data_IF_174618440578
#
_entry.id   IF_174618440578
#
_cell.length_a   1.000
_cell.length_b   1.000
_cell.length_c   1.000
_cell.angle_alpha   90.00
_cell.angle_beta   90.00
_cell.angle_gamma   90.00
#
_symmetry.space_group_name_H-M   'P 1'
#
loop_
_entity.id
_entity.type
_entity.pdbx_description
1 polymer ?
#
# COMPACT_ATOMS: atom_id res chain seq x y z
N UNK A 1 -12.09 15.46 2.24
CA UNK A 1 -11.41 15.43 3.28
C UNK A 1 -9.60 15.09 3.89
N UNK A 2 -9.40 13.98 2.77
CA UNK A 2 -7.79 13.83 2.62
C UNK A 2 -7.28 14.85 1.56
N UNK A 3 -7.45 15.49 0.80
CA UNK A 3 -7.05 16.84 0.51
C UNK A 3 -6.33 17.58 1.69
N UNK A 4 -6.96 17.71 2.80
CA UNK A 4 -7.13 19.09 3.67
C UNK A 4 -5.82 18.22 4.82
N UNK A 5 -5.38 16.88 4.90
CA UNK A 5 -4.71 16.66 5.63
C UNK A 5 -2.69 17.10 6.18
N UNK A 6 -2.62 17.26 6.93
CA UNK A 6 -1.64 17.90 6.82
C UNK A 6 0.07 16.66 6.67
N UNK A 7 -0.77 15.77 7.01
CA UNK A 7 0.46 14.80 6.71
C UNK A 7 -0.48 13.71 5.73
N UNK A 8 0.50 13.03 4.56
CA UNK A 8 -0.52 11.74 4.07
C UNK A 8 0.96 10.54 3.62
N UNK A 9 0.55 10.02 4.17
CA UNK A 9 1.88 8.32 4.39
C UNK A 9 0.93 7.46 3.50
N UNK A 10 1.72 6.84 2.40
CA UNK A 10 1.85 6.03 1.45
C UNK A 10 2.33 4.63 1.16
N UNK A 11 1.49 3.35 1.52
CA UNK A 11 2.11 2.20 1.22
C UNK A 11 1.59 1.19 0.03
N UNK A 12 2.32 1.41 -1.12
CA UNK A 12 2.39 -0.05 -2.29
C UNK A 12 1.05 1.25 -3.38
N UNK A 13 -0.18 0.36 -3.30
CA UNK A 13 -1.25 1.03 -4.22
C UNK A 13 -1.67 2.20 -3.06
N UNK A 14 -1.74 2.47 -1.51
CA UNK A 14 -1.49 3.65 -1.34
C UNK A 14 -0.76 4.59 -1.55
N UNK A 15 0.35 4.58 -1.90
CA UNK A 15 1.61 5.40 -2.04
C UNK A 15 1.51 6.02 -4.01
N UNK A 16 0.42 5.28 -4.45
CA UNK A 16 0.15 5.73 -5.50
C UNK A 16 -1.29 6.85 -5.50
N UNK A 17 -2.25 6.30 -4.67
CA UNK A 17 -3.35 7.20 -4.27
C UNK A 17 -3.15 8.10 -3.27
N UNK A 18 -2.10 8.25 -2.83
CA UNK A 18 -1.44 9.27 -1.50
C UNK A 18 -1.41 10.89 -2.61
N UNK A 19 -0.23 10.18 -3.71
CA UNK A 19 0.35 11.26 -5.21
C UNK A 19 -0.76 11.65 -5.83
N UNK A 20 -1.89 11.15 -6.16
CA UNK A 20 -3.02 11.13 -6.71
C UNK A 20 -3.40 12.17 -6.14
N UNK A 21 -4.06 12.33 -4.57
CA UNK A 21 -4.83 13.11 -3.62
C UNK A 21 -4.03 14.09 -3.19
N UNK A 22 -2.41 14.32 -3.84
CA UNK A 22 -1.75 15.40 -3.29
C UNK A 22 -1.51 16.24 -4.87
N UNK A 23 -1.69 15.66 -5.90
CA UNK A 23 -1.66 16.07 -7.07
C UNK A 23 -2.34 17.40 -7.08
N UNK A 24 -3.40 18.26 -6.43
CA UNK A 24 -3.93 19.31 -6.74
C UNK A 24 -5.22 19.35 -7.58
N UNK A 25 -5.44 18.17 -8.31
CA UNK A 25 -6.66 17.50 -9.12
C UNK A 25 -7.92 17.46 -8.31
N UNK A 26 -9.39 18.00 -8.95
CA UNK A 26 -10.24 17.36 -7.81
C UNK A 26 -10.50 16.50 -7.72
N UNK A 27 -11.01 15.79 -6.42
CA UNK A 27 -11.02 14.62 -6.08
C UNK A 27 -12.49 14.15 -7.18
N UNK A 28 -13.29 14.60 -7.88
CA UNK A 28 -13.72 14.25 -9.13
C UNK A 28 -13.51 13.46 -9.82
N UNK A 29 -12.44 14.84 -10.65
CA UNK A 29 -11.48 14.58 -11.72
C UNK A 29 -10.80 12.79 -11.44
N UNK A 30 -10.02 12.83 -10.38
CA UNK A 30 -9.21 11.71 -9.71
C UNK A 30 -10.61 10.32 -9.71
N UNK A 31 -11.63 11.12 -9.20
CA UNK A 31 -12.51 9.57 -9.24
C UNK A 31 -12.89 9.17 -10.69
N UNK A 32 -13.11 10.39 -11.91
CA UNK A 32 -13.28 10.00 -13.17
C UNK A 32 -12.53 9.28 -14.02
N UNK A 33 -10.97 9.50 -13.32
CA UNK A 33 -9.76 8.52 -13.98
C UNK A 33 -9.80 7.41 -13.65
N UNK A 34 -10.17 6.97 -12.58
CA UNK A 34 -10.13 5.33 -11.82
C UNK A 34 -11.47 5.06 -12.88
N UNK A 35 -12.37 5.61 -12.85
CA UNK A 35 -13.61 5.03 -13.53
C UNK A 35 -13.48 4.25 -15.04
N UNK A 36 -12.61 5.70 -15.30
CA UNK A 36 -12.66 5.30 -17.03
C UNK A 36 -11.97 4.11 -17.68
N UNK A 37 -11.92 3.48 -18.55
CA UNK A 37 -11.49 2.68 -18.90
C UNK A 37 -9.61 2.75 -18.57
N UNK A 38 -8.55 1.92 -18.65
CA UNK A 38 -7.66 1.75 -18.62
C UNK A 38 -7.01 2.45 -19.99
N UNK A 39 -6.39 3.28 -20.01
CA UNK A 39 -5.22 3.78 -21.16
C UNK A 39 -4.53 2.55 -21.92
N UNK A 40 -4.74 1.77 -22.66
CA UNK A 40 -3.86 0.36 -23.00
C UNK A 40 -3.05 1.26 -23.61
N UNK A 41 -1.49 1.21 -23.45
CA UNK A 41 -0.64 1.96 -23.96
C UNK A 41 -0.04 1.17 -25.29
N UNK A 42 -0.60 1.75 -26.38
CA UNK A 42 -0.63 1.63 -27.92
C UNK A 42 1.02 0.99 -28.05
N UNK A 43 0.90 -0.28 -28.46
CA UNK A 43 2.43 -0.93 -28.53
C UNK A 43 2.63 -2.22 -27.27
N UNK A 44 1.85 -2.37 -26.78
CA UNK A 44 2.35 -3.71 -25.63
C UNK A 44 2.25 -5.19 -26.35
N UNK A 45 2.22 -5.52 -27.33
CA UNK A 45 2.34 -6.81 -28.23
C UNK A 45 3.84 -7.22 -28.00
N UNK A 46 4.56 -6.96 -26.32
CA UNK A 46 5.41 -7.91 -26.12
C UNK A 46 5.35 -9.05 -25.22
N UNK A 47 5.93 -9.79 -25.64
CA UNK A 47 5.90 -11.43 -24.71
C UNK A 47 6.42 -10.63 -23.70
N UNK A 48 5.53 -11.08 -22.62
CA UNK A 48 6.16 -11.14 -21.28
C UNK A 48 7.00 -11.98 -20.37
N UNK A 49 8.02 -11.46 -20.29
CA UNK A 49 8.82 -12.13 -19.11
C UNK A 49 8.40 -13.59 -18.58
N UNK A 50 8.80 -14.86 -18.75
CA UNK A 50 8.49 -15.88 -18.00
C UNK A 50 8.66 -15.67 -16.96
N UNK A 51 7.24 -14.87 -15.88
CA UNK A 51 7.27 -14.63 -14.38
C UNK A 51 6.54 -15.97 -13.97
N UNK A 52 6.92 -16.72 -12.74
CA UNK A 52 6.47 -17.13 -11.79
C UNK A 52 4.60 -17.31 -11.57
N UNK A 53 3.76 -18.49 -12.12
CA UNK A 53 2.66 -18.32 -11.37
C UNK A 53 2.35 -17.30 -10.23
N UNK A 54 1.39 -16.36 -9.85
CA UNK A 54 1.04 -15.16 -9.00
C UNK A 54 0.86 -16.43 -7.83
N UNK A 55 0.33 -17.37 -7.73
CA UNK A 55 -0.04 -18.16 -6.69
C UNK A 55 1.04 -18.97 -6.01
N UNK A 56 2.62 -19.31 -6.90
CA UNK A 56 3.72 -19.84 -6.57
C UNK A 56 4.57 -18.81 -5.07
N UNK A 57 4.29 -17.33 -6.42
CA UNK A 57 5.34 -16.08 -5.43
C UNK A 57 4.22 -16.26 -4.34
N UNK A 58 2.75 -15.88 -4.18
CA UNK A 58 1.82 -15.98 -2.55
C UNK A 58 2.18 -17.31 -1.97
N UNK A 59 2.47 -18.32 -2.22
CA UNK A 59 2.98 -19.30 -1.51
C UNK A 59 3.97 -19.54 -1.05
N UNK A 60 5.19 -18.73 -1.46
CA UNK A 60 6.48 -18.56 -1.39
C UNK A 60 6.46 -17.31 0.02
N UNK A 61 5.66 -16.40 -0.06
CA UNK A 61 5.84 -14.99 0.34
C UNK A 61 4.85 -15.82 1.81
N UNK A 62 3.81 -16.66 1.82
CA UNK A 62 3.70 -17.91 2.92
C UNK A 62 4.75 -18.30 3.76
N UNK A 63 5.25 -19.30 3.26
CA UNK A 63 6.16 -19.85 3.73
C UNK A 63 7.31 -18.87 4.23
N UNK A 64 7.98 -17.88 3.62
CA UNK A 64 8.42 -16.88 4.67
C UNK A 64 8.10 -16.32 5.62
N UNK A 65 6.81 -16.04 5.70
CA UNK A 65 6.30 -15.42 6.26
C UNK A 65 5.83 -16.27 7.90
N UNK A 66 5.58 -17.84 7.76
CA UNK A 66 5.77 -18.71 8.43
C UNK A 66 7.46 -19.20 9.18
N UNK A 67 7.94 -19.03 8.49
CA UNK A 67 9.43 -19.24 9.07
C UNK A 67 9.49 -18.27 9.87
N UNK A 68 9.37 -16.63 9.55
CA UNK A 68 10.42 -15.95 10.24
C UNK A 68 10.05 -15.95 11.57
N UNK A 69 10.83 -15.22 12.58
CA UNK A 69 10.83 -15.20 13.74
C UNK A 69 10.64 -13.93 14.06
N UNK A 70 11.13 -12.79 13.73
CA UNK A 70 10.68 -11.38 14.40
C UNK A 70 10.17 -10.98 12.80
N UNK A 71 9.61 -9.28 12.86
CA UNK A 71 9.84 -8.16 11.95
C UNK A 71 11.01 -7.83 11.15
N UNK A 72 12.17 -7.96 11.70
CA UNK A 72 13.37 -7.88 11.02
C UNK A 72 13.57 -9.04 10.14
N UNK A 73 13.30 -10.24 10.72
CA UNK A 73 13.85 -11.65 10.18
C UNK A 73 13.05 -11.45 8.76
N UNK A 74 11.81 -11.50 8.83
CA UNK A 74 10.49 -11.55 7.61
C UNK A 74 11.03 -10.00 6.56
N UNK A 75 11.26 -9.58 7.37
CA UNK A 75 11.62 -7.97 6.02
C UNK A 75 13.02 -8.98 5.24
N UNK A 76 13.93 -9.00 5.77
CA UNK A 76 15.34 -9.40 5.58
C UNK A 76 15.01 -10.35 4.24
N UNK A 77 14.44 -11.85 4.89
CA UNK A 77 13.88 -12.36 3.96
C UNK A 77 12.92 -12.31 2.87
N UNK A 78 12.15 -11.12 2.98
CA UNK A 78 11.16 -11.62 1.86
C UNK A 78 11.87 -10.01 0.79
N UNK A 79 13.31 -9.20 1.40
CA UNK A 79 13.95 -8.62 0.46
C UNK A 79 15.02 -9.98 -0.03
N UNK A 80 15.84 -10.42 0.40
CA UNK A 80 16.15 -11.59 -0.56
C UNK A 80 15.45 -12.31 -1.21
N UNK A 81 14.34 -12.67 -1.12
CA UNK A 81 13.23 -13.07 -2.40
C UNK A 81 12.96 -12.23 -3.45
N UNK A 82 12.75 -10.60 -3.04
CA UNK A 82 12.89 -10.17 -4.21
C UNK A 82 14.17 -9.82 -5.11
N UNK A 83 15.26 -9.67 -4.43
CA UNK A 83 16.93 -9.95 -5.15
C UNK A 83 16.89 -10.89 -5.79
N UNK A 84 16.49 -12.19 -5.53
CA UNK A 84 16.27 -13.17 -6.04
C UNK A 84 15.54 -13.25 -7.28
N UNK A 85 14.81 -13.01 -7.47
CA UNK A 85 13.84 -12.74 -8.25
C UNK A 85 14.07 -11.73 -9.56
N UNK A 86 14.87 -10.91 -9.18
CA UNK A 86 15.32 -9.95 -10.11
C UNK A 86 15.83 -10.85 -11.51
N UNK A 87 16.41 -11.78 -11.47
CA UNK A 87 17.41 -11.92 -12.60
C UNK A 87 16.50 -12.62 -14.10
N UNK A 88 15.12 -12.50 -13.09
CA UNK A 88 13.85 -13.23 -14.45
C UNK A 88 12.98 -12.09 -14.48
N UNK A 89 12.98 -10.83 -13.42
CA UNK A 89 12.13 -9.84 -13.50
C UNK A 89 12.37 -8.66 -14.38
N UNK A 90 14.12 -8.29 -14.09
CA UNK A 90 14.92 -6.86 -14.26
C UNK A 90 14.25 -6.56 -15.95
N UNK A 91 14.13 -7.29 -17.13
CA UNK A 91 13.88 -6.96 -18.41
C UNK A 91 12.52 -6.00 -18.15
N UNK A 92 11.93 -6.18 -17.27
CA UNK A 92 10.82 -5.29 -17.15
C UNK A 92 11.14 -4.06 -16.09
N UNK A 93 11.82 -3.68 -15.85
CA UNK A 93 12.11 -2.38 -14.45
C UNK A 93 11.57 -1.10 -15.29
N UNK A 94 12.53 -1.10 -16.47
CA UNK A 94 12.52 0.36 -16.83
C UNK A 94 10.91 0.72 -17.30
N UNK A 95 9.97 -0.36 -17.69
CA UNK A 95 8.96 -0.35 -17.76
C UNK A 95 7.93 -0.38 -16.56
N UNK A 96 8.40 -0.85 -15.79
CA UNK A 96 7.57 -0.73 -13.97
C UNK A 96 7.50 0.60 -13.89
N UNK A 97 8.66 1.17 -14.03
CA UNK A 97 8.79 2.93 -13.50
C UNK A 97 7.61 3.55 -14.84
N UNK A 98 7.82 3.44 -15.81
CA UNK A 98 7.15 4.54 -16.66
C UNK A 98 5.40 3.94 -16.52
N UNK A 99 5.19 2.71 -16.12
CA UNK A 99 3.79 2.21 -15.95
C UNK A 99 3.15 3.29 -14.80
N UNK A 100 4.10 3.35 -13.65
CA UNK A 100 3.91 4.24 -12.16
C UNK A 100 3.73 5.68 -12.61
N UNK A 101 4.49 6.06 -13.47
CA UNK A 101 4.78 7.29 -14.29
C UNK A 101 3.52 7.72 -14.62
N UNK A 102 2.85 6.86 -15.51
CA UNK A 102 1.63 6.81 -16.14
C UNK A 102 0.41 7.29 -15.30
N UNK A 103 0.39 6.80 -13.84
CA UNK A 103 -0.40 6.78 -12.79
C UNK A 103 -0.78 8.55 -12.31
N UNK A 104 0.66 8.74 -12.32
CA UNK A 104 0.86 10.15 -11.28
C UNK A 104 -0.02 11.38 -12.63
N UNK A 105 -0.80 11.90 -11.89
CA UNK A 105 -0.81 13.36 -12.18
C UNK A 105 0.32 13.93 -12.56
N UNK A 106 1.10 13.91 -11.67
CA UNK A 106 2.21 14.87 -11.65
C UNK A 106 3.17 13.90 -11.35
N UNK A 107 4.46 14.15 -11.73
CA UNK A 107 6.02 13.10 -11.01
C UNK A 107 6.29 13.91 -10.35
N UNK A 108 6.42 15.24 -10.44
CA UNK A 108 6.83 15.99 -8.88
C UNK A 108 6.38 15.57 -7.69
N UNK A 109 7.22 15.60 -6.54
CA UNK A 109 6.52 15.86 -4.96
C UNK A 109 5.68 16.83 -4.91
N UNK A 110 4.13 16.68 -3.82
CA UNK A 110 3.28 17.99 -3.99
C UNK A 110 4.04 18.68 -2.95
N UNK A 111 3.47 19.81 -2.57
CA UNK A 111 4.16 21.09 -1.75
C UNK A 111 3.36 20.44 -0.79
N UNK A 112 2.55 19.47 -0.36
CA UNK A 112 1.61 19.60 1.31
C UNK A 112 2.54 18.31 1.75
N UNK A 113 2.76 17.99 2.65
CA UNK A 113 4.06 16.67 3.33
C UNK A 113 3.11 15.17 2.95
N UNK A 114 4.01 14.84 2.54
CA UNK A 114 3.19 13.20 1.73
C UNK A 114 5.16 12.36 2.41
N UNK A 115 4.63 10.94 2.38
CA UNK A 115 5.39 10.36 3.04
C UNK A 115 5.30 8.96 2.03
N UNK A 116 6.45 8.18 1.66
CA UNK A 116 6.08 7.02 0.93
C UNK A 116 6.65 6.06 0.86
N UNK A 117 6.33 4.90 1.87
CA UNK A 117 7.09 3.84 2.25
C UNK A 117 7.66 2.85 1.47
N UNK A 118 8.95 2.49 1.78
CA UNK A 118 9.48 0.98 1.41
C UNK A 118 10.37 0.40 2.32
N UNK A 119 10.57 -0.99 1.63
CA UNK A 119 11.89 -1.37 2.74
C UNK A 119 13.36 -1.75 2.20
N UNK A 120 14.48 -1.44 2.56
CA UNK A 120 15.85 -1.72 1.90
C UNK A 120 15.49 -3.48 1.60
N UNK A 121 15.93 -3.93 0.69
CA UNK A 121 16.19 -5.45 0.00
C UNK A 121 17.13 -6.14 1.04
N UNK A 122 18.28 -5.27 1.08
CA UNK A 122 19.43 -6.19 1.43
C UNK A 122 19.09 -5.87 3.26
N UNK A 123 18.71 -4.73 4.16
CA UNK A 123 18.90 -4.69 5.53
C UNK A 123 17.64 -5.01 6.05
N UNK A 124 16.27 -4.75 5.30
CA UNK A 124 15.57 -5.02 6.09
C UNK A 124 14.45 -3.95 6.48
N UNK A 125 15.93 -2.78 6.36
CA UNK A 125 15.10 -1.51 7.25
C UNK A 125 13.79 -0.57 6.26
N UNK A 126 13.73 0.16 7.28
CA UNK A 126 12.14 0.91 6.47
C UNK A 126 13.04 2.34 5.40
N UNK A 127 12.47 2.55 4.74
CA UNK A 127 12.80 3.39 4.14
C UNK A 127 11.72 4.74 3.64
N UNK A 128 11.29 5.49 4.33
CA UNK A 128 10.54 6.53 4.56
C UNK A 128 11.25 8.04 3.62
N UNK A 129 10.36 7.95 2.27
CA UNK A 129 10.58 8.93 1.16
C UNK A 129 9.85 9.81 1.44
N UNK A 130 10.46 11.26 1.51
CA UNK A 130 9.82 12.50 0.87
C UNK A 130 10.28 13.32 0.30
N UNK A 131 9.49 14.55 -0.15
CA UNK A 131 10.15 15.89 -0.91
C UNK A 131 11.69 16.11 -0.45
N UNK A 132 12.47 15.91 0.44
CA UNK A 132 13.23 16.37 0.85
C UNK A 132 14.69 15.24 1.23
N UNK A 133 14.02 13.69 0.84
CA UNK A 133 14.42 12.47 0.66
C UNK A 133 15.72 12.60 -0.95
N UNK A 134 15.81 13.69 -1.69
CA UNK A 134 16.29 13.35 -2.59
C UNK A 134 15.95 12.35 -4.13
N UNK A 135 15.32 11.73 -3.68
CA UNK A 135 14.72 10.81 -4.62
C UNK A 135 13.31 11.37 -5.21
N UNK A 136 13.12 11.08 -6.18
CA UNK A 136 12.01 11.58 -7.37
C UNK A 136 10.73 10.54 -6.62
N UNK A 137 9.43 11.09 -6.82
CA UNK A 137 8.37 10.80 -6.26
C UNK A 137 7.77 9.33 -7.29
N UNK A 138 8.70 9.24 -8.59
CA UNK A 138 7.85 8.25 -9.33
C UNK A 138 8.98 7.33 -8.97
N UNK A 139 10.31 7.42 -8.92
CA UNK A 139 11.27 6.57 -8.10
C UNK A 139 10.66 5.75 -6.74
N UNK A 140 10.56 6.82 -5.74
CA UNK A 140 9.69 6.27 -4.63
C UNK A 140 8.77 5.17 -4.45
N UNK A 141 7.60 6.07 -5.52
CA UNK A 141 6.49 4.95 -5.66
C UNK A 141 6.58 3.94 -6.35
N UNK A 142 7.72 3.69 -7.03
CA UNK A 142 7.90 2.36 -8.22
C UNK A 142 8.61 1.39 -6.76
N UNK A 143 9.31 2.03 -5.96
CA UNK A 143 9.35 1.25 -4.83
C UNK A 143 9.06 0.76 -3.88
N UNK A 144 8.26 1.35 -3.62
CA UNK A 144 7.23 1.05 -2.52
C UNK A 144 5.86 0.18 -3.16
N UNK A 145 5.83 0.21 -4.71
CA UNK A 145 5.07 -1.11 -5.41
C UNK A 145 5.83 -2.41 -5.69
N UNK A 146 6.85 -2.55 -5.30
CA UNK A 146 7.89 -3.92 -5.83
C UNK A 146 7.63 -4.73 -5.05
N UNK A 147 6.28 -5.76 -5.10
CA UNK A 147 5.78 -6.36 -4.58
C UNK A 147 7.34 -7.91 -4.64
N UNK A 148 7.63 -8.54 -4.04
CA UNK A 148 8.86 -9.34 -4.00
C UNK A 148 8.13 -10.47 -4.86
N UNK A 149 9.24 -10.94 -5.88
CA UNK A 149 8.59 -11.90 -6.89
C UNK A 149 7.76 -12.10 -7.96
N UNK A 150 6.91 -10.48 -7.85
CA UNK A 150 5.86 -10.38 -8.67
C UNK A 150 6.48 -9.12 -9.69
N UNK A 151 7.50 -7.86 -9.19
CA UNK A 151 7.70 -6.89 -9.83
C UNK A 151 9.20 -7.25 -9.32
N UNK A 152 10.14 -6.91 -10.29
CA UNK A 152 11.23 -6.30 -10.15
C UNK A 152 12.00 -5.65 -8.59
N UNK A 153 12.89 -5.44 -7.76
CA UNK A 153 12.99 -4.62 -6.59
C UNK A 153 13.49 -2.84 -7.30
N UNK A 154 13.19 -2.24 -7.03
CA UNK A 154 13.41 -0.62 -7.14
C UNK A 154 14.49 -0.49 -7.18
N UNK A 155 15.88 -0.12 -7.77
CA UNK A 155 16.58 0.47 -7.65
C UNK A 155 17.00 2.25 -7.00
N UNK A 156 17.65 2.52 -6.01
CA UNK A 156 17.49 3.87 -6.16
C UNK A 156 19.03 4.62 -5.38
N UNK A 157 19.90 5.27 -6.05
CA UNK A 157 21.10 5.39 -5.61
C UNK A 157 21.89 4.62 -5.06
N UNK A 158 21.44 3.05 -5.66
CA UNK A 158 22.29 1.95 -5.61
C UNK A 158 21.88 0.87 -4.79
N UNK A 159 20.97 1.74 -3.99
CA UNK A 159 19.88 0.31 -3.17
C UNK A 159 18.54 -0.38 -3.61
N UNK A 160 18.64 -1.46 -3.49
CA UNK A 160 17.14 -2.27 -4.04
C UNK A 160 16.30 -1.97 -2.53
N UNK A 161 14.96 -2.20 -3.13
CA UNK A 161 13.89 -1.23 -2.79
C UNK A 161 12.98 -2.72 -2.97
N UNK A 162 12.22 -2.71 -1.98
CA UNK A 162 10.90 -3.32 -1.94
C UNK A 162 9.51 -2.94 -1.58
N UNK A 163 8.30 -3.62 -2.00
CA UNK A 163 7.11 -3.02 -1.31
C UNK A 163 7.42 -2.48 0.17
N UNK A 164 6.94 -1.51 0.35
CA UNK A 164 6.85 -0.98 2.00
C UNK A 164 5.29 -1.80 3.09
N UNK A 165 4.55 -2.44 2.11
CA UNK A 165 3.92 -3.74 2.42
C UNK A 165 4.27 -5.00 3.34
N UNK A 166 5.41 -4.99 3.12
CA UNK A 166 6.81 -5.86 3.41
C UNK A 166 6.75 -5.79 5.15
N UNK A 167 6.91 -4.69 5.68
CA UNK A 167 7.28 -4.04 6.68
C UNK A 167 5.42 -4.35 7.64
N UNK A 168 4.87 -2.90 7.14
CA UNK A 168 3.14 -3.05 6.91
C UNK A 168 2.24 -2.76 6.07
N UNK A 169 1.54 -2.88 6.30
CA UNK A 169 0.58 -2.62 5.15
C UNK A 169 -0.46 -0.94 5.12
N UNK A 170 -0.19 -0.56 6.35
CA UNK A 170 -0.23 1.01 7.21
C UNK A 170 0.47 1.23 7.28
N UNK A 171 2.00 1.08 7.70
CA UNK A 171 2.71 1.79 8.03
C UNK A 171 2.03 2.87 8.98
N UNK A 172 1.17 2.94 9.85
CA UNK A 172 0.51 4.11 10.35
C UNK A 172 0.82 4.90 11.44
N UNK A 173 2.09 4.00 12.28
CA UNK A 173 2.91 4.82 13.11
C UNK A 173 4.13 5.82 12.69
N UNK A 174 4.27 6.35 11.26
CA UNK A 174 4.61 6.97 10.77
C UNK A 174 3.51 8.27 11.16
N UNK A 175 2.03 7.92 11.42
CA UNK A 175 1.57 8.89 12.02
C UNK A 175 1.46 9.93 13.62
N UNK A 176 2.81 9.00 13.82
CA UNK A 176 3.22 9.85 15.45
C UNK A 176 3.46 11.13 15.33
N UNK A 177 2.62 11.62 16.47
CA UNK A 177 3.08 13.31 16.66
C UNK A 177 1.44 13.71 16.13
N UNK A 178 1.05 13.12 15.59
CA UNK A 178 -0.22 14.00 14.68
C UNK A 178 -1.29 13.67 15.54
N UNK A 179 -2.11 14.82 15.74
CA UNK A 179 -3.41 14.53 17.27
C UNK A 179 -5.08 14.00 16.44
N UNK A 180 -5.02 13.57 15.46
CA UNK A 180 -6.27 12.89 14.75
C UNK A 180 -5.01 12.59 13.30
N UNK A 181 -5.72 11.13 13.44
CA UNK A 181 -5.15 10.04 12.25
C UNK A 181 -6.36 9.45 11.85
N UNK A 182 -6.31 9.24 10.49
CA UNK A 182 -7.48 8.32 10.14
C UNK A 182 -6.31 7.24 9.00
N UNK A 183 -6.76 6.32 9.56
CA UNK A 183 -6.15 4.86 8.57
C UNK A 183 -7.30 4.55 7.47
N UNK A 184 -6.80 4.60 6.14
CA UNK A 184 -7.60 3.75 5.35
C UNK A 184 -6.71 2.67 5.62
N UNK A 185 -7.47 1.29 5.65
CA UNK A 185 -7.13 -0.20 5.35
C UNK A 185 -7.73 -1.22 4.49
N UNK A 186 -7.53 -1.07 3.00
CA UNK A 186 -8.73 -2.24 2.35
C UNK A 186 -8.51 -3.51 2.17
N UNK A 187 -7.05 -3.69 2.92
CA UNK A 187 -7.27 -5.12 3.37
C UNK A 187 -6.78 -5.60 4.70
N UNK A 188 -7.29 -4.63 5.84
CA UNK A 188 -7.94 -4.76 6.84
C UNK A 188 -9.22 -5.49 7.26
N UNK A 189 -9.24 -5.16 8.78
CA UNK A 189 -10.97 -6.02 8.83
C UNK A 189 -10.88 -7.61 8.77
N UNK A 190 -10.28 -8.25 8.20
CA UNK A 190 -9.97 -10.17 8.38
C UNK A 190 -9.02 -10.37 8.95
N UNK A 191 -8.39 -9.64 10.69
CA UNK A 191 -7.79 -9.79 11.33
C UNK A 191 -8.15 -10.85 12.37
N UNK A 192 -9.04 -10.87 13.00
CA UNK A 192 -9.56 -10.79 14.03
C UNK A 192 -10.59 -12.25 14.51
N UNK A 193 -10.48 -13.11 13.80
CA UNK A 193 -11.10 -14.28 13.63
C UNK A 193 -10.24 -15.58 13.00
N UNK A 194 -10.00 -16.39 14.16
CA UNK A 194 -9.37 -17.83 12.82
C UNK A 194 -10.23 -18.17 11.62
N UNK A 195 -10.11 -18.47 10.90
CA UNK A 195 -10.68 -19.10 9.64
C UNK A 195 -11.57 -20.14 10.64
N UNK A 196 -12.76 -19.86 10.44
CA UNK A 196 -13.93 -21.22 10.58
C UNK A 196 -13.40 -22.52 10.30
N UNK A 197 -12.99 -23.58 10.29
CA UNK A 197 -12.73 -24.97 9.51
C UNK A 197 -13.97 -25.09 8.32
N UNK A 198 -12.88 -24.93 7.30
CA UNK A 198 -14.28 -24.63 6.36
C UNK A 198 -14.72 -23.20 5.12
N UNK A 199 -13.98 -22.46 5.77
CA UNK A 199 -14.18 -21.00 5.29
C UNK A 199 -13.13 -20.96 4.15
N UNK A 200 -13.33 -20.28 2.85
CA UNK A 200 -12.94 -20.22 1.66
C UNK A 200 -11.19 -20.31 1.72
N UNK A 201 -10.03 -20.20 1.03
CA UNK A 201 -9.07 -19.74 1.60
C UNK A 201 -8.45 -18.78 1.58
N UNK A 202 -8.42 -18.20 2.57
CA UNK A 202 -8.16 -16.60 2.95
C UNK A 202 -7.46 -15.74 1.69
N UNK A 203 -7.86 -14.58 1.76
CA UNK A 203 -7.45 -13.78 0.67
C UNK A 203 -6.08 -13.54 0.15
N UNK A 204 -5.90 -13.29 -1.20
CA UNK A 204 -4.80 -13.37 -1.47
C UNK A 204 -3.33 -13.01 -0.80
N UNK A 205 -3.49 -11.75 0.09
CA UNK A 205 -2.86 -11.25 1.13
C UNK A 205 -2.83 -12.17 2.26
N UNK A 206 -3.61 -12.96 2.99
CA UNK A 206 -3.45 -13.51 4.07
C UNK A 206 -2.45 -13.96 4.98
N UNK A 207 -0.89 -14.59 3.97
CA UNK A 207 -0.41 -15.23 4.45
C UNK A 207 0.63 -13.75 4.97
N UNK A 208 0.01 -12.27 4.75
CA UNK A 208 1.57 -11.46 4.93
C UNK A 208 0.92 -11.16 6.83
N UNK A 209 0.06 -11.64 7.31
CA UNK A 209 0.06 -11.40 8.53
C UNK A 209 0.82 -11.32 9.12
N UNK A 210 1.26 -10.51 10.40
CA UNK A 210 2.41 -10.09 11.40
C UNK A 210 1.56 -10.92 12.53
N UNK A 211 2.86 -11.19 13.63
CA UNK A 211 2.42 -11.51 15.20
C UNK A 211 2.07 -10.28 15.94
N UNK A 212 1.24 -9.70 16.69
CA UNK A 212 1.17 -8.32 17.06
C UNK A 212 2.18 -8.41 18.06
N UNK A 213 2.78 -9.04 18.58
CA UNK A 213 4.34 -8.97 19.60
C UNK A 213 5.19 -8.43 18.70
N UNK A 214 5.23 -8.64 17.09
CA UNK A 214 6.16 -7.78 16.07
C UNK A 214 5.67 -5.88 15.69
N UNK A 215 4.56 -5.60 16.55
CA UNK A 215 3.95 -4.30 16.59
C UNK A 215 3.96 -3.57 15.21
N UNK A 216 3.82 -4.60 14.15
CA UNK A 216 3.95 -3.89 13.15
C UNK A 216 2.82 -4.77 11.92
N UNK A 217 1.82 -4.77 13.20
CA UNK A 217 0.53 -5.21 12.86
C UNK A 217 -0.46 -3.59 12.87
N UNK A 218 -1.56 -3.31 12.13
CA UNK A 218 -2.51 -2.64 12.71
C UNK A 218 -3.08 -2.12 13.52
N UNK A 219 -3.14 -3.40 14.42
CA UNK A 219 -3.93 -2.89 15.88
C UNK A 219 -2.58 -2.57 16.82
N UNK A 220 -1.96 -2.73 16.82
CA UNK A 220 -0.60 -2.53 17.51
C UNK A 220 -0.33 -1.06 17.35
N UNK A 221 -0.40 -1.03 15.85
CA UNK A 221 0.09 0.48 15.65
C UNK A 221 -1.15 1.51 15.72
N UNK A 222 -1.74 1.31 15.99
CA UNK A 222 -3.59 1.67 16.05
C UNK A 222 -3.06 2.24 17.91
N UNK A 223 -3.12 0.77 18.69
CA UNK A 223 -2.94 1.19 20.14
C UNK A 223 -1.69 2.20 20.54
N UNK A 224 -0.58 2.03 19.64
CA UNK A 224 1.18 2.74 20.01
C UNK A 224 0.27 4.62 20.01
N UNK A 225 -0.46 4.45 18.62
CA UNK A 225 -0.65 6.10 18.36
C UNK A 225 -1.52 6.79 19.38
N UNK A 226 -2.82 5.66 19.75
CA UNK A 226 -3.50 6.32 21.15
C UNK A 226 -3.10 6.36 22.05
N UNK A 227 -1.91 5.23 22.71
CA UNK A 227 -1.41 5.86 23.97
C UNK A 227 -0.60 7.20 23.69
N UNK A 228 0.02 7.35 22.55
CA UNK A 228 0.32 8.46 22.42
C UNK A 228 -0.43 10.14 22.62
N UNK A 229 -1.74 9.75 22.69
CA UNK A 229 -2.74 10.78 23.04
C UNK A 229 -3.56 10.82 21.48
N UNK A 230 -3.24 10.30 20.31
CA UNK A 230 -3.60 10.59 18.75
C UNK A 230 -5.54 9.73 19.21
N UNK A 231 -5.87 10.36 18.58
CA UNK A 231 -7.41 10.11 17.92
C UNK A 231 -7.10 9.06 16.69
N UNK A 232 -7.53 8.12 16.62
CA UNK A 232 -6.79 7.48 15.54
C UNK A 232 -8.83 6.67 15.02
N UNK A 233 -9.14 7.03 13.89
CA UNK A 233 -10.22 6.09 12.81
C UNK A 233 -9.52 5.04 12.05
N UNK A 234 -10.25 4.13 12.21
CA UNK A 234 -9.67 3.02 11.23
C UNK A 234 -10.99 3.14 10.28
N UNK A 235 -11.10 3.18 9.08
CA UNK A 235 -11.90 2.80 8.17
C UNK A 235 -11.42 1.43 7.06
N UNK A 236 -11.87 0.33 7.25
CA UNK A 236 -11.84 -0.74 6.44
C UNK A 236 -12.98 -0.97 5.65
N UNK A 237 -13.01 -2.07 4.29
CA UNK A 237 -14.13 -2.42 3.65
C UNK A 237 -15.53 -2.53 4.06
N UNK A 238 -16.56 -2.19 4.01
CA UNK A 238 -17.56 -2.70 4.80
C UNK A 238 -17.78 -3.97 4.01
N UNK A 239 -19.27 -4.13 4.20
CA UNK A 239 -19.76 -6.18 2.95
C UNK A 239 -19.63 -5.55 1.75
N UNK A 240 -20.21 -4.55 0.93
CA UNK A 240 -20.46 -3.80 -0.18
C UNK A 240 -19.15 -3.98 -1.04
N UNK A 241 -18.27 -3.17 -0.10
CA UNK A 241 -17.32 -2.90 -0.71
C UNK A 241 -16.05 -4.05 -1.16
N UNK A 242 -16.39 -4.95 0.18
CA UNK A 242 -15.72 -6.57 0.05
C UNK A 242 -16.29 -6.96 -1.36
N UNK A 243 -17.20 -7.33 -1.18
CA UNK A 243 -17.80 -7.71 -2.58
C UNK A 243 -17.47 -7.34 -3.41
N UNK A 244 -17.17 -6.54 -3.74
CA UNK A 244 -16.72 -5.44 -4.78
C UNK A 244 -15.09 -5.42 -4.95
N UNK A 245 -14.47 -5.62 -4.40
CA UNK A 245 -13.34 -6.19 -4.34
C UNK A 245 -12.73 -7.80 -5.00
N UNK A 246 -13.60 -8.38 -4.85
CA UNK A 246 -13.39 -10.23 -5.37
C UNK A 246 -12.68 -10.55 -4.21
N UNK A 247 -12.09 -11.99 -4.43
CA UNK A 247 -11.14 -12.71 -3.66
C UNK A 247 -10.03 -12.25 -4.74
N UNK A 248 -9.75 -12.07 -5.49
CA UNK A 248 -8.63 -11.70 -6.38
C UNK A 248 -8.60 -10.21 -6.74
N UNK A 249 -7.79 -9.38 -5.60
CA UNK A 249 -7.81 -8.31 -5.25
C UNK A 249 -6.87 -7.57 -6.76
N UNK A 250 -5.81 -8.29 -7.51
CA UNK A 250 -5.26 -8.44 -8.47
C UNK A 250 -6.08 -7.83 -9.90
N UNK A 251 -7.07 -8.33 -9.65
CA UNK A 251 -8.10 -8.54 -10.98
C UNK A 251 -8.40 -7.38 -11.23
N UNK A 252 -8.04 -6.37 -12.63
CA UNK A 252 -8.18 -5.45 -12.93
C UNK A 252 -9.72 -5.38 -13.40
N UNK A 253 -10.61 -6.09 -13.44
CA UNK A 253 -11.96 -6.06 -13.42
C UNK A 253 -12.58 -5.54 -12.73
N UNK A 254 -11.84 -6.23 -10.91
CA UNK A 254 -12.45 -5.06 -9.79
C UNK A 254 -12.58 -3.75 -9.46
N UNK A 255 -11.04 -2.84 -10.55
CA UNK A 255 -11.28 -1.76 -10.47
C UNK A 255 -12.14 -0.76 -10.40
N UNK A 256 -13.31 -1.04 -11.02
CA UNK A 256 -14.34 0.16 -11.37
C UNK A 256 -15.38 -0.57 -10.48
N UNK A 257 -16.16 -1.92 -9.52
CA UNK A 257 -16.40 -1.84 -8.80
C UNK A 257 -16.01 -1.52 -7.84
N UNK A 258 -15.14 -1.82 -7.47
CA UNK A 258 -14.25 -1.22 -5.80
C UNK A 258 -14.41 0.09 -5.82
N UNK A 259 -13.72 0.85 -7.21
CA UNK A 259 -13.86 2.18 -6.91
C UNK A 259 -15.29 3.15 -6.22
N UNK A 260 -16.22 2.58 -7.33
CA UNK A 260 -17.68 2.78 -7.05
C UNK A 260 -18.27 2.43 -5.51
N UNK A 261 -18.12 1.31 -4.94
CA UNK A 261 -18.50 1.03 -4.19
C UNK A 261 -17.78 1.80 -2.64
N UNK A 262 -16.35 2.04 -2.43
CA UNK A 262 -15.53 2.75 -2.10
C UNK A 262 -15.72 4.53 -2.29
N UNK A 263 -16.46 4.83 -3.32
CA UNK A 263 -17.12 5.98 -3.03
C UNK A 263 -18.54 5.98 -2.43
N UNK A 264 -18.75 5.29 -2.20
CA UNK A 264 -20.49 4.96 -1.61
C UNK A 264 -20.26 5.14 -0.36
N UNK A 265 -19.58 3.82 0.22
CA UNK A 265 -18.85 3.96 1.61
C UNK A 265 -17.92 5.33 2.71
N UNK A 266 -17.67 5.98 1.22
CA UNK A 266 -16.56 6.89 1.77
C UNK A 266 -17.71 8.61 1.82
N UNK A 267 -18.97 8.14 1.39
CA UNK A 267 -19.78 9.28 2.03
C UNK A 267 -20.48 8.85 3.05
N UNK A 268 -20.44 7.58 3.36
CA UNK A 268 -21.24 7.28 4.48
C UNK A 268 -20.38 7.70 5.98
N UNK A 269 -19.21 7.41 5.62
CA UNK A 269 -17.89 7.47 6.58
C UNK A 269 -17.59 9.37 7.05
N UNK A 270 -17.88 10.28 5.68
CA UNK A 270 -17.59 11.15 6.07
C UNK A 270 -17.67 11.82 7.23
N UNK A 271 -19.31 11.72 7.79
CA UNK A 271 -19.24 12.63 9.39
C UNK A 271 -18.37 11.93 10.32
N UNK A 272 -18.46 10.63 10.34
CA UNK A 272 -17.29 10.00 12.00
C UNK A 272 -15.77 10.45 11.37
N UNK A 273 -15.49 10.64 10.20
CA UNK A 273 -14.05 11.38 9.74
C UNK A 273 -13.98 12.48 10.48
N UNK A 274 -14.96 13.43 10.18
CA UNK A 274 -15.20 15.13 10.32
C UNK A 274 -15.46 14.70 11.81
N UNK A 275 -15.70 14.31 12.66
CA UNK A 275 -16.06 14.17 13.82
C UNK A 275 -14.74 14.09 14.46
N UNK A 276 -13.80 13.32 14.24
CA UNK A 276 -12.56 12.67 14.56
C UNK A 276 -11.30 14.41 14.61
N UNK A 277 -12.03 14.92 13.27
CA UNK A 277 -11.31 16.05 13.41
C UNK A 277 -11.35 17.58 13.93
N UNK A 278 -12.86 17.37 14.12
CA UNK A 278 -13.36 18.57 14.64
C UNK A 278 -13.28 18.53 16.50
N UNK A 279 -12.70 17.34 16.90
CA UNK A 279 -13.26 17.19 18.46
C UNK A 279 -11.44 18.00 18.79
N UNK A 280 -10.25 18.19 18.19
CA UNK A 280 -9.29 18.56 18.15
C UNK A 280 -9.21 20.19 18.61
N UNK A 281 -10.40 20.95 18.14
CA UNK A 281 -10.17 22.48 18.68
C UNK A 281 -10.66 22.56 19.74
N UNK A 282 -10.49 21.95 20.94
CA UNK A 282 -10.64 22.37 22.54
C UNK A 282 -9.66 22.24 23.10
N UNK A 283 -8.70 23.02 22.81
CA UNK A 283 -8.05 23.70 23.98
C UNK A 283 -6.70 25.04 23.14
#
# INVERSE_FOLDING_TARGET
MTLAADLVVGTSAGATTAAQVRSGLPAAELLASVLSPPVQPVGQNRERPPSLPMATVFERMRAIGAAATSAADLQRAMGAFGLESDSTLEPGAGQRRAVVAARLPRPEWPDRPMIVTAVDAHTGELAAFDRDSGVDLVDAVTASCALPGLVPTHRINGTHYIDGGVRSAENADLASGYANVVVLSPLGGRTQAPPERGADPAGQFEGLRRPPEWGTDLASQVEALRKQGSRVEVITPDPGSRAAMGTNQMDPATRIPAARAGFAQGKQEATRVTACRLGGRRR
#
